data_IF_901441003405
#
_entry.id   IF_901441003405
#
_cell.length_a   1.000
_cell.length_b   1.000
_cell.length_c   1.000
_cell.angle_alpha   90.00
_cell.angle_beta   90.00
_cell.angle_gamma   90.00
#
_symmetry.space_group_name_H-M   'P 1'
#
loop_
_entity.id
_entity.type
_entity.pdbx_description
1 polymer ?
#
# COMPACT_ATOMS: atom_id res chain seq x y z
N UNK A 1 21.34 -13.42 -16.68
CA UNK A 1 22.29 -12.48 -16.86
C UNK A 1 21.08 -11.00 -17.20
N UNK A 2 20.89 -10.89 -18.57
CA UNK A 2 20.03 -10.20 -18.99
C UNK A 2 18.80 -9.87 -18.42
N UNK A 3 17.78 -10.42 -17.58
CA UNK A 3 16.86 -10.57 -17.58
C UNK A 3 16.89 -9.50 -15.74
N UNK A 4 17.82 -9.32 -14.94
CA UNK A 4 18.24 -9.30 -13.69
C UNK A 4 18.49 -7.63 -14.30
N UNK A 5 19.26 -7.34 -15.44
CA UNK A 5 19.79 -5.80 -15.47
C UNK A 5 18.75 -5.01 -16.17
N UNK A 6 17.33 -5.62 -16.77
CA UNK A 6 16.18 -4.84 -17.29
C UNK A 6 15.24 -4.39 -15.83
N UNK A 7 15.57 -5.45 -15.19
CA UNK A 7 14.84 -5.22 -13.82
C UNK A 7 15.20 -4.08 -12.95
N UNK A 8 16.58 -4.03 -13.30
CA UNK A 8 17.77 -3.18 -12.62
C UNK A 8 17.10 -1.75 -13.41
N UNK A 9 17.08 -1.87 -14.46
CA UNK A 9 17.02 -0.48 -15.74
C UNK A 9 15.30 0.43 -15.51
N UNK A 10 14.26 -0.69 -14.94
CA UNK A 10 12.81 -0.48 -14.56
C UNK A 10 12.89 0.25 -13.00
N UNK A 11 13.58 0.41 -12.36
CA UNK A 11 14.09 0.93 -11.08
C UNK A 11 15.09 1.92 -10.93
N UNK A 12 14.84 2.85 -11.96
CA UNK A 12 15.70 3.75 -12.10
C UNK A 12 15.23 5.06 -11.00
N UNK A 13 14.04 5.45 -10.19
CA UNK A 13 13.52 6.03 -9.47
C UNK A 13 13.85 6.11 -8.08
N UNK A 14 14.98 6.35 -7.33
CA UNK A 14 15.40 5.89 -6.10
C UNK A 14 14.62 7.14 -4.86
N UNK A 15 13.73 7.75 -5.69
CA UNK A 15 12.63 8.69 -4.66
C UNK A 15 11.28 8.02 -4.59
N UNK A 16 10.81 6.63 -5.32
CA UNK A 16 9.39 6.20 -5.03
C UNK A 16 9.55 4.61 -4.05
N UNK A 17 10.70 4.08 -3.89
CA UNK A 17 10.92 2.22 -3.08
C UNK A 17 10.10 2.16 -2.12
N UNK A 18 10.46 3.43 -0.71
CA UNK A 18 8.84 4.04 0.09
C UNK A 18 7.92 3.90 -0.14
N UNK A 19 7.41 4.87 -0.84
CA UNK A 19 6.15 4.83 -1.67
C UNK A 19 5.50 3.61 -1.75
N UNK A 20 5.86 3.31 -2.47
CA UNK A 20 5.86 1.59 -3.27
C UNK A 20 5.17 0.84 -2.16
N UNK A 21 6.26 0.94 -1.04
CA UNK A 21 5.99 -0.27 0.31
C UNK A 21 4.67 -0.04 1.17
N UNK A 22 4.35 1.86 1.29
CA UNK A 22 3.32 2.17 1.77
C UNK A 22 2.04 1.80 1.16
N UNK A 23 2.23 1.55 -0.36
CA UNK A 23 1.10 0.94 -1.39
C UNK A 23 0.40 -0.10 -0.68
N UNK A 24 1.62 -0.97 -0.66
CA UNK A 24 1.33 -2.44 -0.72
C UNK A 24 1.27 -2.62 0.47
N UNK A 25 1.55 -2.44 1.87
CA UNK A 25 1.02 -2.38 2.96
C UNK A 25 -0.46 -2.02 3.12
N UNK A 26 -0.97 -1.01 2.62
CA UNK A 26 -2.35 -0.80 2.51
C UNK A 26 -3.54 -1.53 1.95
N UNK A 27 -2.93 -1.96 0.34
CA UNK A 27 -3.53 -3.00 -0.17
C UNK A 27 -3.79 -4.50 0.68
N UNK A 28 -2.74 -4.39 1.22
CA UNK A 28 -2.66 -5.86 2.16
C UNK A 28 -3.87 -5.72 3.26
N UNK A 29 -3.79 -4.39 3.83
CA UNK A 29 -4.99 -4.75 5.26
C UNK A 29 -6.33 -4.24 4.29
N UNK A 30 -6.50 -3.73 3.31
CA UNK A 30 -7.97 -3.50 2.19
C UNK A 30 -7.95 -5.06 2.43
N UNK A 31 -7.44 -5.88 1.69
CA UNK A 31 -7.35 -7.31 1.32
C UNK A 31 -7.67 -7.98 2.26
N UNK A 32 -6.97 -7.68 3.47
CA UNK A 32 -7.16 -8.69 4.88
C UNK A 32 -9.10 -8.27 5.22
N UNK A 33 -9.28 -7.35 5.68
CA UNK A 33 -10.23 -6.89 6.14
C UNK A 33 -11.78 -7.19 5.29
N UNK A 34 -11.16 -7.30 3.86
CA UNK A 34 -12.58 -8.25 2.87
C UNK A 34 -12.64 -9.49 3.26
N UNK A 35 -11.19 -9.90 2.82
CA UNK A 35 -11.43 -11.50 3.34
C UNK A 35 -12.06 -11.65 4.37
N UNK A 36 -12.02 -11.16 5.98
CA UNK A 36 -12.36 -11.53 7.10
C UNK A 36 -13.69 -11.27 6.79
N UNK A 37 -14.65 -10.11 6.04
CA UNK A 37 -15.84 -10.14 5.87
C UNK A 37 -15.97 -11.08 4.80
N UNK A 38 -15.78 -11.08 3.92
CA UNK A 38 -16.89 -12.18 2.52
C UNK A 38 -16.23 -13.86 3.21
N UNK A 39 -15.16 -14.17 3.35
CA UNK A 39 -14.82 -15.80 3.73
C UNK A 39 -15.18 -15.98 5.24
N UNK A 40 -14.41 -15.55 6.19
CA UNK A 40 -15.09 -16.07 7.48
C UNK A 40 -15.90 -15.31 8.17
N UNK A 41 -17.03 -14.66 7.09
CA UNK A 41 -17.89 -13.89 7.90
C UNK A 41 -18.30 -13.68 8.98
N UNK A 42 -16.49 -13.19 9.43
CA UNK A 42 -17.10 -12.62 11.33
C UNK A 42 -17.34 -11.21 10.73
N UNK A 43 -18.23 -10.62 11.79
CA UNK A 43 -18.38 -9.09 11.65
C UNK A 43 -17.34 -8.43 12.20
N UNK A 44 -16.52 -7.27 11.59
CA UNK A 44 -15.38 -6.78 12.13
C UNK A 44 -16.09 -5.79 12.79
N UNK A 45 -15.34 -5.32 13.44
CA UNK A 45 -15.52 -4.88 14.95
C UNK A 45 -15.62 -2.75 14.71
N UNK A 46 -15.89 -2.32 15.05
CA UNK A 46 -15.69 -0.37 14.56
C UNK A 46 -14.12 -0.50 14.95
N UNK A 47 -13.46 -1.18 15.59
CA UNK A 47 -12.42 -0.69 15.76
C UNK A 47 -11.75 -1.20 14.54
N UNK A 48 -12.29 -2.68 13.98
CA UNK A 48 -11.11 -2.67 12.63
C UNK A 48 -11.37 -1.96 11.44
N UNK A 49 -12.51 -1.44 11.38
CA UNK A 49 -12.91 -0.04 10.24
C UNK A 49 -12.27 1.17 10.41
N UNK A 50 -12.07 1.36 12.29
CA UNK A 50 -10.96 2.68 12.27
C UNK A 50 -9.54 1.98 11.95
N UNK A 51 -9.04 1.10 12.69
CA UNK A 51 -7.65 1.09 12.19
C UNK A 51 -7.69 0.66 10.07
N UNK A 52 -8.73 0.25 10.06
CA UNK A 52 -8.77 0.19 8.21
C UNK A 52 -8.35 1.49 7.15
N UNK A 53 -8.94 2.12 7.92
CA UNK A 53 -9.30 3.69 7.60
C UNK A 53 -8.06 4.95 8.47
N UNK A 54 -7.54 4.52 9.36
CA UNK A 54 -6.15 4.78 9.79
C UNK A 54 -4.65 4.62 8.86
N UNK A 55 -4.97 3.05 8.66
CA UNK A 55 -4.08 2.79 7.39
C UNK A 55 -3.89 2.94 5.95
N UNK A 56 -4.89 3.13 5.76
CA UNK A 56 -5.65 3.83 3.97
C UNK A 56 -5.16 5.02 4.27
N UNK A 57 -5.58 6.20 5.01
CA UNK A 57 -4.84 7.22 5.07
C UNK A 57 -3.56 7.67 5.76
N UNK A 58 -2.94 6.91 5.94
CA UNK A 58 -1.45 7.02 6.59
C UNK A 58 -0.69 6.43 4.68
N UNK A 59 -0.96 5.69 4.54
CA UNK A 59 -1.15 4.98 2.83
C UNK A 59 -1.10 6.44 1.89
N UNK A 60 -2.25 6.97 2.09
CA UNK A 60 -2.57 8.04 1.34
C UNK A 60 -1.92 9.29 1.21
N UNK A 61 -1.67 9.47 2.29
CA UNK A 61 -0.57 10.54 3.11
C UNK A 61 1.09 10.30 2.12
N UNK A 62 1.13 8.86 2.57
CA UNK A 62 3.08 9.05 1.95
C UNK A 62 2.98 8.93 0.53
N UNK A 63 1.82 8.16 -0.60
CA UNK A 63 2.07 8.39 -1.53
C UNK A 63 1.41 9.85 -2.31
N UNK A 64 0.78 10.51 -1.76
CA UNK A 64 0.09 12.14 -2.11
C UNK A 64 1.21 12.92 -2.07
N UNK A 65 1.96 13.02 -0.78
CA UNK A 65 3.23 13.61 0.15
C UNK A 65 4.79 13.26 -1.00
N UNK A 66 4.54 11.67 -1.22
CA UNK A 66 4.92 11.74 -2.65
C UNK A 66 5.46 12.60 -4.09
N UNK A 67 3.87 12.86 -4.20
CA UNK A 67 3.17 13.66 -5.73
C UNK A 67 4.03 14.77 -6.09
N UNK A 68 4.00 15.47 -4.83
CA UNK A 68 4.48 16.89 -4.63
C UNK A 68 5.66 17.21 -4.54
N UNK A 69 6.52 16.21 -4.98
CA UNK A 69 8.27 16.36 -4.89
C UNK A 69 8.79 16.15 -6.45
N UNK A 70 7.82 16.03 -7.55
CA UNK A 70 8.03 15.61 -9.01
C UNK A 70 7.13 16.59 -9.74
N UNK A 71 7.02 17.85 -9.29
CA UNK A 71 6.38 18.50 -10.45
C UNK A 71 7.74 20.07 -10.15
#
# INVERSE_FOLDING_TARGET
MAALTLFVLHDSHPAAIGRVYAAYGGVYVATAIIWIRVVDGIALTPYDWAGGAIVLSGMAIIVWGGFGKAL
#
